data_IF_167851762516
#
_entry.id   IF_167851762516
#
_cell.length_a   1.000
_cell.length_b   1.000
_cell.length_c   1.000
_cell.angle_alpha   90.00
_cell.angle_beta   90.00
_cell.angle_gamma   90.00
#
_symmetry.space_group_name_H-M   'P 1'
#
loop_
_entity.id
_entity.type
_entity.pdbx_description
1 polymer ?
#
# COMPACT_ATOMS: atom_id res chain seq x y z
N UNK A 1 4.99 28.28 8.49
CA UNK A 1 3.24 27.81 8.15
C UNK A 1 3.94 27.60 6.14
N UNK A 2 4.75 27.90 5.51
CA UNK A 2 4.98 27.94 4.76
C UNK A 2 6.06 26.45 3.90
N UNK A 3 6.83 26.67 4.90
CA UNK A 3 7.40 25.25 4.14
C UNK A 3 7.34 24.09 3.79
N UNK A 4 6.05 22.75 4.61
CA UNK A 4 5.80 21.97 4.22
C UNK A 4 4.89 21.88 2.74
N UNK A 5 4.14 22.84 2.21
CA UNK A 5 3.33 23.58 1.15
C UNK A 5 4.16 23.38 0.10
N UNK A 6 5.37 24.44 0.25
CA UNK A 6 6.62 24.80 -0.77
C UNK A 6 6.79 23.32 -1.29
N UNK A 7 7.21 22.68 -0.33
CA UNK A 7 7.75 21.09 -0.99
C UNK A 7 7.45 20.65 -1.59
N UNK A 8 5.97 20.27 -1.11
CA UNK A 8 4.48 19.55 -2.09
C UNK A 8 4.94 20.07 -3.43
N UNK A 9 4.27 21.37 -3.27
CA UNK A 9 4.39 22.34 -4.53
C UNK A 9 5.84 21.92 -5.53
N UNK A 10 6.99 22.04 -4.78
CA UNK A 10 8.17 21.87 -5.70
C UNK A 10 8.47 20.60 -6.06
N UNK A 11 7.82 19.47 -5.42
CA UNK A 11 7.70 17.94 -5.98
C UNK A 11 6.76 17.85 -7.42
N UNK A 12 5.35 18.33 -7.04
CA UNK A 12 4.89 18.45 -8.31
C UNK A 12 5.35 19.17 -9.40
N UNK A 13 6.12 20.26 -9.06
CA UNK A 13 6.73 21.39 -10.51
C UNK A 13 8.01 20.82 -10.40
N UNK A 14 8.64 20.00 -9.95
CA UNK A 14 10.05 19.15 -10.42
C UNK A 14 9.74 18.04 -11.14
N UNK A 15 8.94 17.34 -11.26
CA UNK A 15 7.91 16.80 -12.45
C UNK A 15 7.87 17.25 -13.49
N UNK A 16 7.68 18.40 -13.97
CA UNK A 16 7.50 19.39 -15.27
C UNK A 16 8.80 20.16 -15.53
N UNK A 17 10.11 20.16 -15.00
CA UNK A 17 11.11 20.76 -15.32
C UNK A 17 11.80 19.77 -16.04
N UNK A 18 12.27 20.63 -17.20
CA UNK A 18 13.34 19.33 -17.81
C UNK A 18 14.62 19.63 -17.67
N UNK A 19 15.31 19.93 -16.23
CA UNK A 19 16.58 20.79 -16.01
C UNK A 19 16.85 20.34 -14.56
N UNK A 20 17.29 18.63 -14.87
CA UNK A 20 17.53 18.03 -13.58
C UNK A 20 17.39 16.86 -13.57
N UNK A 21 17.91 15.71 -12.36
CA UNK A 21 18.03 14.13 -12.39
C UNK A 21 16.37 13.90 -12.41
N UNK A 22 15.68 13.88 -13.46
CA UNK A 22 14.70 13.37 -12.97
C UNK A 22 14.41 12.26 -13.68
N UNK A 23 15.35 11.41 -14.23
CA UNK A 23 15.59 10.11 -14.38
C UNK A 23 15.62 9.10 -12.83
N UNK A 24 16.51 9.73 -11.89
CA UNK A 24 16.98 9.13 -10.60
C UNK A 24 15.40 8.95 -10.05
N UNK A 25 14.92 9.86 -9.52
CA UNK A 25 12.99 10.34 -9.16
C UNK A 25 11.78 9.37 -9.31
N UNK A 26 12.22 8.88 -10.45
CA UNK A 26 11.24 8.21 -10.99
C UNK A 26 11.00 6.53 -10.62
N UNK A 27 12.67 6.49 -10.66
CA UNK A 27 12.59 4.78 -10.30
C UNK A 27 12.39 4.59 -8.95
N UNK A 28 12.35 5.75 -8.20
CA UNK A 28 11.60 5.25 -6.62
C UNK A 28 10.15 5.07 -6.58
N UNK A 29 9.96 4.78 -7.76
CA UNK A 29 8.32 4.02 -8.12
C UNK A 29 8.01 3.07 -8.59
N UNK A 30 7.36 2.19 -7.81
CA UNK A 30 7.30 0.89 -9.06
C UNK A 30 6.45 0.65 -10.37
N UNK A 31 6.72 0.14 -11.79
CA UNK A 31 6.20 0.30 -13.17
C UNK A 31 4.89 -0.26 -12.93
N UNK A 32 4.03 -0.78 -12.22
CA UNK A 32 3.58 -1.70 -12.54
C UNK A 32 2.12 -0.63 -13.13
N UNK A 33 1.78 -0.08 -12.00
CA UNK A 33 0.62 0.66 -12.33
C UNK A 33 0.64 1.71 -13.69
N UNK A 34 1.99 2.53 -14.06
CA UNK A 34 2.33 3.68 -14.94
C UNK A 34 2.41 2.49 -16.22
N UNK A 35 2.85 1.48 -16.58
CA UNK A 35 2.67 0.49 -17.28
C UNK A 35 1.70 0.15 -17.79
N UNK A 36 0.71 -0.09 -16.90
CA UNK A 36 -0.85 -0.37 -17.10
C UNK A 36 -1.35 0.50 -17.40
N UNK A 37 -1.31 1.39 -16.99
CA UNK A 37 -2.28 2.70 -17.91
C UNK A 37 -1.41 3.32 -19.19
N UNK A 38 -0.36 3.02 -19.85
CA UNK A 38 0.62 3.37 -20.83
C UNK A 38 -0.27 2.31 -21.61
N UNK A 39 -0.15 1.04 -21.58
CA UNK A 39 -1.15 -0.10 -22.20
C UNK A 39 -2.28 0.00 -22.96
N UNK A 40 -3.18 0.09 -21.41
CA UNK A 40 -4.34 0.64 -21.90
C UNK A 40 -4.75 1.67 -22.37
N UNK A 41 -3.92 2.91 -22.55
CA UNK A 41 -4.20 4.06 -23.04
C UNK A 41 -4.01 3.81 -24.76
N UNK A 42 -2.73 3.25 -25.23
CA UNK A 42 -2.49 3.01 -26.03
C UNK A 42 -3.52 1.86 -26.68
N UNK A 43 -3.68 1.13 -26.08
CA UNK A 43 -4.95 -0.08 -27.16
C UNK A 43 -6.43 1.05 -27.03
N UNK A 44 -7.15 1.87 -25.97
CA UNK A 44 -8.03 2.09 -26.36
C UNK A 44 -8.32 3.53 -27.35
N UNK A 45 -6.80 4.28 -27.50
CA UNK A 45 -6.63 5.69 -27.55
C UNK A 45 -6.81 6.85 -26.99
N UNK A 46 -6.91 6.35 -26.16
CA UNK A 46 -7.46 7.45 -24.63
C UNK A 46 -5.80 8.31 -24.32
N UNK A 47 -6.14 9.41 -23.39
CA UNK A 47 -5.45 9.85 -22.95
C UNK A 47 -5.25 9.28 -20.91
N UNK A 48 -3.76 8.94 -21.33
CA UNK A 48 -3.58 8.51 -20.01
C UNK A 48 -4.15 9.23 -18.76
N UNK A 49 -4.14 10.24 -18.44
CA UNK A 49 -4.89 11.09 -17.21
C UNK A 49 -6.48 10.12 -17.34
N UNK A 50 -7.08 10.42 -18.04
CA UNK A 50 -8.62 9.91 -18.00
C UNK A 50 -8.22 7.94 -18.17
N UNK A 51 -7.52 7.21 -19.14
CA UNK A 51 -7.38 6.38 -18.42
C UNK A 51 -7.28 5.81 -17.09
N UNK A 52 -6.32 6.89 -16.46
CA UNK A 52 -5.85 6.28 -14.86
C UNK A 52 -6.73 6.55 -13.86
N UNK A 53 -7.49 6.99 -13.97
CA UNK A 53 -8.55 7.67 -13.12
C UNK A 53 -10.08 6.57 -13.44
N UNK A 54 -10.62 6.10 -14.72
CA UNK A 54 -11.55 4.65 -15.11
C UNK A 54 -10.86 3.77 -14.61
N UNK A 55 -9.61 3.18 -14.50
CA UNK A 55 -8.94 2.17 -13.80
C UNK A 55 -8.93 1.85 -11.98
N UNK A 56 -8.55 3.53 -11.61
CA UNK A 56 -8.82 3.50 -10.16
C UNK A 56 -10.29 3.20 -9.61
N UNK A 57 -11.27 4.01 -10.32
CA UNK A 57 -12.86 3.30 -10.40
C UNK A 57 -13.12 1.85 -10.35
N UNK A 58 -12.41 1.38 -11.28
CA UNK A 58 -12.23 0.04 -11.67
C UNK A 58 -11.79 -0.81 -10.49
N UNK A 59 -10.81 -0.68 -9.93
CA UNK A 59 -10.31 -1.09 -9.01
C UNK A 59 -10.63 -1.00 -7.61
N UNK A 60 -11.54 -0.04 -7.15
CA UNK A 60 -12.30 0.73 -6.35
C UNK A 60 -13.57 0.01 -6.25
N UNK A 61 -14.01 -0.01 -7.22
CA UNK A 61 -15.08 -1.64 -7.10
C UNK A 61 -14.99 -2.70 -6.79
N UNK A 62 -13.88 -3.57 -7.39
CA UNK A 62 -12.92 -4.63 -7.05
C UNK A 62 -12.50 -4.58 -5.77
N UNK A 63 -11.83 -3.58 -4.88
CA UNK A 63 -11.59 -3.51 -3.81
C UNK A 63 -13.39 -3.41 -3.10
N UNK A 64 -14.00 -2.91 -2.65
CA UNK A 64 -15.34 -3.42 -2.46
C UNK A 64 -15.76 -4.52 -2.30
N UNK A 65 -15.44 -5.29 -3.99
CA UNK A 65 -15.90 -6.62 -3.72
C UNK A 65 -15.54 -7.53 -2.98
N UNK A 66 -13.65 -7.36 -2.66
CA UNK A 66 -12.92 -7.98 -2.09
C UNK A 66 -13.47 -8.00 -0.47
N UNK A 67 -13.19 -6.87 0.07
CA UNK A 67 -13.92 -6.26 1.40
C UNK A 67 -15.10 -7.56 1.60
N UNK A 68 -16.04 -7.49 0.91
CA UNK A 68 -17.46 -8.32 1.21
C UNK A 68 -17.00 -9.65 1.39
N UNK A 69 -16.06 -10.12 0.16
CA UNK A 69 -15.90 -11.04 -0.16
C UNK A 69 -15.32 -11.71 1.29
N UNK A 70 -14.05 -10.91 1.74
CA UNK A 70 -13.78 -11.27 3.05
C UNK A 70 -14.58 -11.58 4.44
N UNK A 71 -15.99 -10.27 4.25
CA UNK A 71 -16.68 -10.48 5.58
C UNK A 71 -17.66 -11.46 5.07
N UNK A 72 -17.72 -11.95 4.18
CA UNK A 72 -18.76 -12.92 3.60
C UNK A 72 -17.88 -13.93 4.63
N UNK A 73 -16.91 -14.74 4.14
CA UNK A 73 -16.05 -15.62 4.38
C UNK A 73 -15.94 -15.98 6.14
N UNK A 74 -16.24 -14.56 6.98
CA UNK A 74 -16.26 -14.18 8.46
C UNK A 74 -17.49 -14.76 8.44
N UNK A 75 -18.61 -14.90 7.61
CA UNK A 75 -20.13 -15.48 7.88
C UNK A 75 -20.99 -13.79 8.36
N UNK A 76 -20.35 -12.67 8.19
CA UNK A 76 -21.30 -11.73 8.19
C UNK A 76 -22.48 -11.51 7.03
N UNK A 77 -23.47 -11.01 7.99
CA UNK A 77 -24.79 -10.48 6.45
C UNK A 77 -24.66 -9.79 5.52
N UNK A 78 -25.36 -9.51 4.56
CA UNK A 78 -25.44 -8.73 3.58
C UNK A 78 -25.00 -7.28 3.61
N UNK A 79 -25.87 -6.90 4.82
CA UNK A 79 -26.02 -5.34 4.82
C UNK A 79 -24.66 -5.24 5.69
N UNK A 80 -23.98 -5.99 6.32
CA UNK A 80 -22.37 -5.73 7.12
C UNK A 80 -20.97 -5.56 6.20
N UNK A 81 -21.23 -6.83 5.18
CA UNK A 81 -20.85 -6.92 4.01
C UNK A 81 -20.78 -5.47 3.38
N UNK A 82 -21.80 -4.98 2.75
CA UNK A 82 -22.26 -3.82 1.85
C UNK A 82 -21.45 -2.64 3.09
N UNK A 83 -21.83 -2.35 3.82
CA UNK A 83 -21.17 -1.35 5.12
C UNK A 83 -19.74 -1.55 5.19
N UNK A 84 -19.06 -2.95 5.55
CA UNK A 84 -17.67 -2.81 5.73
C UNK A 84 -17.22 -2.51 3.95
N UNK A 85 -17.48 -2.24 2.99
CA UNK A 85 -17.44 -1.94 1.91
C UNK A 85 -17.36 0.03 1.63
N UNK A 86 -18.25 -0.01 2.60
CA UNK A 86 -18.45 1.79 2.31
C UNK A 86 -17.90 2.54 3.53
N UNK A 87 -17.74 1.84 4.73
CA UNK A 87 -16.18 2.07 5.34
C UNK A 87 -14.81 2.27 4.47
N UNK A 88 -14.66 1.26 4.16
CA UNK A 88 -13.42 1.15 3.50
C UNK A 88 -13.40 2.73 2.18
N UNK A 89 -14.23 2.65 1.59
CA UNK A 89 -14.51 3.69 0.03
C UNK A 89 -14.45 5.08 0.76
N UNK A 90 -15.05 5.06 2.08
CA UNK A 90 -15.69 6.58 2.52
C UNK A 90 -14.56 6.65 3.56
N UNK A 91 -13.49 5.71 3.86
CA UNK A 91 -12.70 6.41 5.21
C UNK A 91 -11.88 7.73 4.36
N UNK A 92 -11.52 8.13 5.91
CA UNK A 92 -10.44 9.57 5.53
C UNK A 92 -9.36 8.88 5.25
N UNK A 93 -9.08 9.66 3.84
CA UNK A 93 -8.05 9.32 2.91
C UNK A 93 -8.39 8.77 2.07
N UNK A 94 -9.81 8.24 1.26
CA UNK A 94 -10.17 7.34 0.46
C UNK A 94 -10.30 8.19 -0.47
N UNK A 95 -9.83 9.38 -0.64
CA UNK A 95 -10.32 10.18 -1.89
C UNK A 95 -8.94 9.67 -2.72
N UNK A 96 -7.89 9.32 -2.15
CA UNK A 96 -6.70 8.52 -2.89
C UNK A 96 -7.19 7.73 -4.41
N UNK A 97 -8.45 7.16 -4.18
CA UNK A 97 -8.90 5.88 -4.84
C UNK A 97 -9.40 6.63 -6.27
N UNK A 98 -9.67 8.22 -6.17
CA UNK A 98 -10.63 8.47 -7.25
C UNK A 98 -9.51 9.18 -7.83
N UNK A 99 -7.65 9.16 -7.07
CA UNK A 99 -6.75 9.97 -7.99
C UNK A 99 -5.95 9.10 -8.96
N UNK A 100 -5.06 9.21 -9.75
CA UNK A 100 -4.17 8.74 -10.61
C UNK A 100 -3.31 8.08 -9.72
N UNK A 101 -3.74 7.69 -8.51
CA UNK A 101 -2.43 6.82 -7.87
C UNK A 101 -2.48 5.37 -7.90
N UNK A 102 -1.49 4.99 -7.14
CA UNK A 102 -1.22 3.07 -6.60
C UNK A 102 -2.02 2.30 -5.96
N UNK A 103 -3.17 2.88 -4.83
CA UNK A 103 -3.58 2.55 -3.56
C UNK A 103 -4.84 1.81 -4.20
N UNK A 104 -5.78 2.16 -5.12
CA UNK A 104 -6.96 1.47 -5.27
C UNK A 104 -6.11 0.29 -6.15
N UNK A 105 -5.46 0.03 -6.52
CA UNK A 105 -5.12 -1.10 -7.46
C UNK A 105 -4.31 -1.64 -6.67
N UNK A 106 -3.37 -1.43 -5.82
CA UNK A 106 -2.85 -2.08 -4.62
C UNK A 106 -3.32 -2.47 -3.42
N UNK A 107 -4.66 -1.60 -3.15
CA UNK A 107 -5.37 -2.58 -2.16
C UNK A 107 -6.34 -3.47 -2.48
N UNK A 108 -6.23 -3.62 -4.25
CA UNK A 108 -7.54 -5.04 -4.76
C UNK A 108 -6.39 -5.52 -4.71
N UNK A 109 -5.09 -5.93 -5.29
CA UNK A 109 -4.50 -7.02 -5.23
C UNK A 109 -4.22 -7.59 -3.86
N UNK A 110 -4.32 -6.50 -2.79
CA UNK A 110 -4.03 -7.08 -0.98
C UNK A 110 -5.53 -7.55 -0.54
N UNK A 111 -6.54 -6.97 -0.87
CA UNK A 111 -7.62 -7.79 0.19
C UNK A 111 -8.02 -9.37 -0.87
N UNK A 112 -7.77 -9.40 -2.30
CA UNK A 112 -8.11 -10.45 -2.77
C UNK A 112 -7.04 -11.94 -2.84
N UNK A 113 -5.55 -11.16 -2.41
CA UNK A 113 -4.93 -12.29 -2.15
C UNK A 113 -5.22 -12.16 -0.33
N UNK A 114 -5.15 -11.69 0.22
CA UNK A 114 -5.81 -12.01 1.87
C UNK A 114 -6.94 -13.19 1.44
N UNK A 115 -8.06 -12.88 0.90
CA UNK A 115 -8.95 -13.68 0.73
C UNK A 115 -8.69 -14.97 0.14
N UNK A 116 -7.74 -15.06 -0.74
CA UNK A 116 -7.10 -16.26 -1.22
C UNK A 116 -6.43 -17.12 -0.56
N UNK A 117 -5.35 -16.55 0.57
CA UNK A 117 -4.63 -16.42 1.95
C UNK A 117 -5.55 -17.77 2.72
N UNK A 118 -6.99 -16.89 3.09
CA UNK A 118 -8.19 -17.85 4.02
C UNK A 118 -8.47 -18.77 3.10
N UNK A 119 -8.87 -18.84 2.04
CA UNK A 119 -9.15 -20.02 1.40
C UNK A 119 -8.00 -21.29 0.93
N UNK A 120 -6.71 -21.11 1.49
CA UNK A 120 -5.44 -21.38 1.38
C UNK A 120 -5.14 -21.86 -0.15
N UNK A 121 -5.84 -20.73 -1.15
CA UNK A 121 -5.11 -21.16 -2.36
C UNK A 121 -3.95 -20.09 -2.92
N UNK A 122 -3.18 -20.92 -2.30
CA UNK A 122 -1.37 -20.82 -2.29
C UNK A 122 -1.06 -19.57 -3.78
N UNK A 123 -1.59 -20.76 -4.89
CA UNK A 123 -1.35 -19.83 -6.81
C UNK A 123 -2.68 -18.75 -6.34
N UNK A 124 -3.17 -19.10 -6.37
CA UNK A 124 -3.77 -17.43 -6.18
C UNK A 124 -3.64 -16.42 -5.98
N UNK A 125 -2.90 -17.01 -4.15
CA UNK A 125 -2.77 -15.42 -3.84
C UNK A 125 -1.40 -14.84 -4.15
N UNK A 126 -0.42 -16.22 -4.24
CA UNK A 126 1.21 -15.73 -5.33
C UNK A 126 0.73 -14.96 -6.67
N UNK A 127 -0.28 -14.96 -7.51
CA UNK A 127 -0.62 -14.47 -8.47
C UNK A 127 -0.97 -13.18 -8.49
N UNK A 128 -1.88 -12.70 -6.98
CA UNK A 128 -2.10 -11.50 -6.79
C UNK A 128 -0.72 -10.23 -5.60
N UNK A 129 0.06 -11.22 -5.20
CA UNK A 129 0.97 -10.98 -4.66
C UNK A 129 2.46 -10.38 -5.37
N UNK A 130 2.59 -11.36 -6.49
CA UNK A 130 3.21 -10.87 -7.51
C UNK A 130 2.94 -9.50 -8.42
N UNK A 131 1.12 -9.45 -8.70
CA UNK A 131 0.85 -8.06 -9.15
C UNK A 131 1.08 -7.29 -8.01
N UNK A 132 1.00 -7.16 -6.40
CA UNK A 132 1.03 -6.38 -5.94
C UNK A 132 2.56 -5.76 -5.72
N UNK A 133 3.65 -6.75 -6.21
CA UNK A 133 5.31 -6.71 -5.82
C UNK A 133 5.82 -5.89 -7.32
N UNK A 134 4.61 -5.29 -8.38
CA UNK A 134 5.18 -4.17 -9.49
C UNK A 134 4.44 -3.13 -9.44
N UNK A 135 3.63 -3.30 -7.99
CA UNK A 135 2.86 -1.64 -7.57
C UNK A 135 3.53 -0.81 -6.71
N UNK A 136 4.07 -1.41 -5.65
CA UNK A 136 4.42 -1.30 -4.19
C UNK A 136 5.77 -1.89 -3.39
N UNK A 137 6.30 -1.16 -2.67
CA UNK A 137 7.27 -2.19 -2.26
C UNK A 137 6.58 -2.44 -0.84
N UNK A 138 5.61 -2.19 -0.37
CA UNK A 138 4.55 -2.45 1.16
C UNK A 138 4.04 -4.14 0.39
N UNK A 139 3.92 -4.62 -0.76
CA UNK A 139 4.11 -5.80 -1.45
C UNK A 139 4.75 -7.16 -0.34
N UNK A 140 6.08 -6.42 0.27
CA UNK A 140 6.71 -7.17 1.11
C UNK A 140 6.17 -7.14 2.36
N UNK A 141 5.37 -6.90 2.49
CA UNK A 141 4.41 -7.43 3.56
C UNK A 141 3.25 -8.33 3.60
N UNK A 142 2.65 -8.39 2.43
CA UNK A 142 1.66 -9.53 1.84
C UNK A 142 2.73 -10.97 1.77
N UNK A 143 4.23 -10.62 1.26
CA UNK A 143 5.01 -11.70 1.23
C UNK A 143 5.52 -12.66 2.47
N UNK A 144 5.64 -11.60 3.53
CA UNK A 144 5.70 -12.16 4.86
C UNK A 144 4.75 -12.73 5.02
N UNK A 145 3.56 -12.22 5.09
CA UNK A 145 2.21 -12.93 5.64
C UNK A 145 2.41 -14.30 4.71
N UNK A 146 2.04 -14.14 3.64
CA UNK A 146 1.71 -15.78 2.90
C UNK A 146 2.92 -16.72 3.13
N UNK A 147 4.03 -16.13 3.57
CA UNK A 147 5.32 -17.36 3.54
C UNK A 147 4.79 -17.35 5.29
N UNK A 148 4.25 -16.89 6.01
CA UNK A 148 3.99 -17.08 7.51
C UNK A 148 3.06 -18.39 7.33
N UNK A 149 1.75 -17.81 6.56
CA UNK A 149 0.69 -18.91 6.22
C UNK A 149 1.13 -20.23 5.91
N UNK A 150 2.20 -20.00 4.91
CA UNK A 150 2.36 -21.46 4.66
C UNK A 150 3.19 -22.01 5.48
N UNK A 151 3.71 -21.93 6.48
CA UNK A 151 4.56 -22.36 7.58
C UNK A 151 3.74 -22.69 8.38
N UNK A 152 2.27 -22.26 8.64
CA UNK A 152 1.42 -22.24 10.19
C UNK A 152 0.38 -23.47 9.19
N UNK A 153 0.31 -23.90 8.09
CA UNK A 153 -0.94 -24.23 7.52
C UNK A 153 -0.31 -25.39 6.65
N UNK A 154 0.57 -24.80 5.67
CA UNK A 154 1.33 -26.13 4.93
C UNK A 154 2.95 -26.16 4.98
N UNK A 155 3.80 -26.13 5.99
CA UNK A 155 4.95 -25.90 5.90
C UNK A 155 5.40 -27.10 4.82
N UNK A 156 4.99 -28.40 4.79
CA UNK A 156 5.69 -29.61 3.91
C UNK A 156 5.04 -29.93 2.71
N UNK A 157 3.93 -28.66 2.33
CA UNK A 157 3.76 -28.51 0.83
C UNK A 157 4.87 -27.65 0.06
N UNK A 158 5.73 -28.20 -0.54
CA UNK A 158 6.94 -27.53 -1.44
C UNK A 158 5.81 -27.28 -2.53
N UNK A 159 4.87 -26.81 -2.78
CA UNK A 159 4.02 -26.18 -3.88
C UNK A 159 3.68 -25.21 -3.29
N UNK A 160 3.39 -24.68 -2.17
CA UNK A 160 2.93 -24.16 -1.17
C UNK A 160 4.08 -22.31 -1.48
N UNK A 161 5.25 -23.23 -1.43
CA UNK A 161 6.85 -22.67 -0.99
C UNK A 161 7.08 -22.43 -2.16
N UNK A 162 6.59 -22.88 -3.27
CA UNK A 162 7.08 -22.80 -5.03
C UNK A 162 6.50 -21.29 -4.90
N UNK A 163 5.10 -21.31 -4.42
CA UNK A 163 3.63 -20.38 -4.56
C UNK A 163 4.97 -18.80 -3.59
N UNK A 164 5.55 -19.20 -2.86
CA UNK A 164 6.08 -18.29 -2.28
C UNK A 164 7.06 -17.31 -2.80
N UNK A 165 7.57 -18.40 -3.35
CA UNK A 165 8.96 -17.94 -3.68
C UNK A 165 8.38 -16.72 -5.22
N UNK A 166 7.60 -17.35 -6.17
CA UNK A 166 7.06 -16.86 -7.70
C UNK A 166 6.56 -15.51 -6.93
N UNK A 167 5.92 -15.45 -5.85
CA UNK A 167 5.55 -13.76 -5.50
C UNK A 167 6.42 -12.87 -5.24
N UNK A 168 7.54 -13.74 -4.91
CA UNK A 168 8.62 -12.28 -4.44
C UNK A 168 8.98 -12.00 -5.85
N UNK A 169 9.28 -12.50 -6.70
CA UNK A 169 9.98 -12.58 -8.16
C UNK A 169 9.90 -10.75 -8.59
N UNK A 170 8.75 -10.04 -8.53
CA UNK A 170 8.94 -8.76 -9.14
C UNK A 170 9.58 -7.92 -8.21
N UNK A 171 9.23 -8.32 -7.35
CA UNK A 171 9.60 -7.31 -5.84
C UNK A 171 10.97 -7.03 -6.10
N UNK A 172 11.82 -8.40 -5.94
CA UNK A 172 13.30 -8.00 -5.72
C UNK A 172 14.17 -7.88 -7.15
N UNK A 173 13.18 -8.40 -8.30
CA UNK A 173 13.33 -8.06 -9.60
C UNK A 173 13.89 -6.72 -9.61
N UNK A 174 12.60 -5.80 -9.63
CA UNK A 174 12.64 -4.33 -9.56
C UNK A 174 13.51 -3.44 -8.34
N UNK A 175 13.50 -4.00 -7.23
CA UNK A 175 14.75 -3.73 -6.48
C UNK A 175 16.21 -3.73 -6.64
N UNK A 176 16.34 -4.56 -7.60
CA UNK A 176 17.84 -5.46 -7.88
C UNK A 176 18.04 -4.60 -8.88
N UNK A 177 17.47 -4.03 -9.99
CA UNK A 177 17.27 -3.82 -11.35
C UNK A 177 17.16 -2.25 -11.16
N UNK A 178 16.28 -1.75 -10.38
CA UNK A 178 16.60 -0.14 -9.74
C UNK A 178 17.94 0.16 -8.90
N UNK A 179 18.51 -0.45 -8.07
CA UNK A 179 19.52 -0.40 -7.24
C UNK A 179 20.80 -0.49 -8.22
N UNK A 180 21.05 -0.85 -8.94
CA UNK A 180 21.55 -1.29 -10.03
C UNK A 180 21.98 -0.32 -10.91
N UNK A 181 21.06 0.49 -11.22
CA UNK A 181 21.17 1.94 -11.73
C UNK A 181 20.93 3.07 -11.37
N UNK A 182 21.12 2.81 -9.90
CA UNK A 182 21.09 4.18 -8.85
C UNK A 182 22.15 3.83 -8.08
N UNK A 183 23.90 2.96 -8.50
CA UNK A 183 24.49 2.61 -7.35
C UNK A 183 25.10 4.40 -6.96
N UNK A 184 24.89 5.67 -7.91
CA UNK A 184 25.19 6.65 -7.36
C UNK A 184 24.91 7.62 -6.01
N UNK A 185 23.89 6.94 -5.76
CA UNK A 185 23.28 7.41 -4.80
C UNK A 185 22.55 6.64 -3.89
N UNK A 186 23.53 5.47 -3.66
CA UNK A 186 23.10 4.49 -2.50
C UNK A 186 22.05 3.09 -3.12
N UNK A 187 21.64 3.10 -4.38
CA UNK A 187 20.44 2.27 -5.06
C UNK A 187 18.94 3.08 -4.61
N UNK A 188 18.12 1.96 -4.51
CA UNK A 188 16.56 1.69 -4.36
C UNK A 188 16.64 2.94 -2.77
N UNK A 189 17.13 2.36 -2.11
CA UNK A 189 16.92 2.55 -0.35
C UNK A 189 17.87 4.41 -0.10
N UNK A 190 19.01 4.59 -1.21
CA UNK A 190 19.62 5.57 -1.17
C UNK A 190 18.47 6.63 -1.18
N UNK A 191 17.85 6.51 -2.81
CA UNK A 191 16.72 7.38 -3.07
C UNK A 191 15.76 8.16 -1.96
N UNK A 192 15.30 6.57 -1.41
CA UNK A 192 14.25 6.79 -0.72
C UNK A 192 14.61 7.54 0.62
N UNK A 193 15.55 7.37 1.26
CA UNK A 193 16.08 8.24 2.15
C UNK A 193 16.43 9.52 1.75
N UNK A 194 16.96 9.98 0.81
CA UNK A 194 17.54 11.15 0.24
C UNK A 194 15.81 12.63 0.10
N UNK A 195 15.17 11.49 -0.82
CA UNK A 195 14.22 12.74 -1.06
C UNK A 195 12.79 12.38 -0.02
N UNK A 196 12.49 11.39 0.64
CA UNK A 196 11.00 11.16 1.11
C UNK A 196 11.62 10.95 3.04
N UNK A 197 13.25 11.19 3.17
CA UNK A 197 13.32 10.77 4.79
C UNK A 197 12.92 8.99 5.42
N UNK A 198 12.88 8.32 4.47
CA UNK A 198 12.08 7.14 4.84
C UNK A 198 12.93 5.99 5.03
N UNK A 199 13.11 5.55 6.92
CA UNK A 199 13.61 4.64 7.27
C UNK A 199 13.52 4.22 8.50
N UNK A 200 13.77 3.45 8.89
CA UNK A 200 12.91 2.38 10.12
C UNK A 200 13.79 3.33 11.47
N UNK A 201 12.73 3.93 12.04
CA UNK A 201 13.51 4.62 13.18
C UNK A 201 13.09 4.17 14.93
N UNK A 202 12.08 3.13 14.60
CA UNK A 202 11.28 2.14 15.47
C UNK A 202 9.89 3.15 16.23
N UNK A 203 9.62 4.08 15.63
CA UNK A 203 8.44 4.30 15.61
C UNK A 203 8.52 5.86 16.20
N UNK A 204 9.69 6.42 16.64
CA UNK A 204 9.99 7.89 17.45
C UNK A 204 9.81 9.11 16.76
N UNK A 205 9.64 8.75 15.42
CA UNK A 205 9.19 10.23 14.36
C UNK A 205 7.90 10.18 14.78
N UNK A 206 6.83 8.63 14.68
CA UNK A 206 5.39 8.85 14.49
C UNK A 206 5.05 9.42 16.15
N UNK A 207 5.78 9.19 17.24
CA UNK A 207 5.09 9.36 18.85
C UNK A 207 5.51 10.86 18.79
N UNK A 208 6.73 11.03 18.32
CA UNK A 208 6.97 12.43 18.36
C UNK A 208 5.90 13.44 17.52
N UNK A 209 5.55 13.12 16.07
CA UNK A 209 4.53 13.75 15.48
C UNK A 209 3.19 14.08 15.99
N UNK A 210 2.89 12.49 16.46
CA UNK A 210 1.46 12.99 17.16
C UNK A 210 1.46 13.48 18.11
N UNK A 211 2.61 13.36 19.30
CA UNK A 211 2.29 14.19 20.11
C UNK A 211 2.14 16.04 20.04
N UNK A 212 3.25 16.21 19.10
CA UNK A 212 3.51 17.43 18.48
C UNK A 212 2.02 18.01 17.72
N UNK A 213 1.15 16.96 17.24
CA UNK A 213 -0.15 17.69 16.67
C UNK A 213 -1.38 17.82 17.20
N UNK A 214 -0.88 16.84 18.70
CA UNK A 214 -2.15 16.41 19.68
C UNK A 214 -2.13 17.73 20.24
N UNK A 215 -0.96 18.18 20.82
CA UNK A 215 -1.01 19.58 21.93
C UNK A 215 -0.91 20.55 21.18
N UNK A 216 -0.03 20.81 19.86
CA UNK A 216 -0.40 22.20 19.11
C UNK A 216 -0.91 22.14 17.29
N UNK A 217 -1.70 21.24 17.43
CA UNK A 217 -2.18 21.32 15.74
C UNK A 217 -2.81 22.43 15.60
N UNK A 218 -2.61 23.51 14.75
CA UNK A 218 -4.13 24.02 14.43
C UNK A 218 -4.47 23.93 13.03
N UNK A 219 -4.33 22.51 12.57
CA UNK A 219 -4.64 22.03 10.81
C UNK A 219 -5.61 20.77 11.29
N UNK A 220 -7.09 20.92 11.13
CA UNK A 220 -7.98 19.92 11.03
C UNK A 220 -7.60 18.22 10.57
N UNK A 221 -6.56 18.54 9.40
CA UNK A 221 -6.14 17.61 8.69
C UNK A 221 -5.39 16.55 9.36
N UNK A 222 -4.21 16.91 10.00
CA UNK A 222 -3.43 16.94 10.55
C UNK A 222 -4.22 15.80 11.70
N UNK A 223 -5.18 16.61 12.95
CA UNK A 223 -5.73 15.48 13.82
C UNK A 223 -6.20 14.83 13.30
N UNK A 224 -6.61 14.79 12.02
CA UNK A 224 -7.47 13.70 11.48
C UNK A 224 -6.53 12.53 10.69
N UNK A 225 -5.67 13.05 10.46
CA UNK A 225 -4.26 12.01 10.60
C UNK A 225 -4.13 11.20 11.41
N UNK A 226 -3.97 11.86 12.79
CA UNK A 226 -3.55 11.63 14.27
C UNK A 226 -4.49 10.38 14.50
N UNK A 227 -5.81 10.99 14.91
CA UNK A 227 -6.24 10.36 14.75
C UNK A 227 -6.96 8.77 13.74
N UNK A 228 -6.75 8.90 12.79
CA UNK A 228 -6.51 7.16 11.96
C UNK A 228 -5.36 6.81 12.54
N UNK A 229 -4.26 7.23 13.15
CA UNK A 229 -2.80 6.26 13.10
C UNK A 229 -3.37 5.91 14.34
N UNK A 230 -3.72 6.27 15.11
CA UNK A 230 -4.62 5.95 16.75
C UNK A 230 -5.35 5.23 16.60
N UNK A 231 -6.23 5.48 15.69
CA UNK A 231 -7.31 4.22 15.84
C UNK A 231 -7.39 2.84 15.45
N UNK A 232 -6.26 3.14 13.82
CA UNK A 232 -6.11 1.76 13.47
C UNK A 232 -5.32 0.79 14.20
N UNK A 233 -4.31 0.65 15.52
CA UNK A 233 -4.19 -0.20 15.70
C UNK A 233 -5.02 -0.90 17.19
N UNK A 234 -5.75 0.17 17.41
CA UNK A 234 -6.68 0.18 18.50
C UNK A 234 -8.04 -1.07 18.22
N UNK A 235 -8.42 -0.71 16.70
CA UNK A 235 -9.21 -1.46 16.19
C UNK A 235 -8.41 -2.74 15.95
N UNK A 236 -7.30 -2.74 15.30
CA UNK A 236 -6.75 -4.53 15.00
C UNK A 236 -6.18 -5.23 16.22
N UNK A 237 -6.27 -4.42 17.61
CA UNK A 237 -6.96 -4.92 19.17
C UNK A 237 -7.73 -5.43 19.27
N UNK A 238 -9.06 -4.93 18.79
CA UNK A 238 -10.17 -4.90 19.41
C UNK A 238 -10.77 -6.40 18.60
N UNK A 239 -10.44 -6.16 17.22
CA UNK A 239 -10.42 -7.47 16.17
C UNK A 239 -9.83 -8.54 16.04
N UNK A 240 -9.18 -8.80 17.19
CA UNK A 240 -7.87 -9.89 17.06
C UNK A 240 -8.21 -11.33 17.34
N UNK A 241 -9.45 -11.61 17.82
CA UNK A 241 -10.48 -12.78 17.91
C UNK A 241 -11.58 -13.01 16.83
N UNK A 242 -11.72 -11.60 16.11
CA UNK A 242 -13.02 -11.68 15.02
C UNK A 242 -12.12 -11.88 13.84
N UNK A 243 -11.37 -11.47 13.28
CA UNK A 243 -10.26 -11.15 12.01
C UNK A 243 -10.06 -12.82 11.24
N UNK A 244 -9.71 -13.56 10.37
CA UNK A 244 -9.12 -14.00 9.92
C UNK A 244 -8.00 -13.93 10.07
N UNK A 245 -6.68 -14.97 10.75
CA UNK A 245 -5.55 -15.06 10.93
C UNK A 245 -4.68 -13.90 9.51
N UNK A 246 -4.99 -14.66 8.57
CA UNK A 246 -4.28 -14.18 7.38
C UNK A 246 -4.26 -12.43 7.25
N UNK A 247 -5.74 -12.03 7.15
CA UNK A 247 -6.31 -10.80 7.47
C UNK A 247 -5.56 -10.11 8.54
N UNK A 248 -5.43 -10.31 9.67
CA UNK A 248 -5.20 -9.75 10.77
C UNK A 248 -3.79 -9.85 11.00
N UNK A 249 -2.61 -10.83 10.29
CA UNK A 249 -1.49 -10.51 10.00
C UNK A 249 -0.94 -9.38 9.20
N UNK A 250 -1.78 -9.39 8.28
CA UNK A 250 -1.47 -8.45 7.01
C UNK A 250 -1.96 -6.58 7.46
N UNK A 251 -3.14 -6.71 8.35
CA UNK A 251 -3.47 -5.48 9.00
C UNK A 251 -1.88 -5.06 10.03
N UNK A 252 -1.21 -6.20 10.75
CA UNK A 252 -0.12 -6.20 12.14
C UNK A 252 0.87 -5.88 11.52
N UNK A 253 0.81 -6.23 10.00
CA UNK A 253 2.19 -6.35 9.72
C UNK A 253 2.39 -4.63 9.10
N UNK A 254 1.68 -4.72 7.97
CA UNK A 254 1.46 -3.37 7.42
C UNK A 254 1.67 -2.21 8.47
N UNK A 255 0.80 -1.97 9.32
CA UNK A 255 0.67 -0.95 10.82
C UNK A 255 2.62 -1.10 11.39
N UNK A 256 2.94 -2.12 11.28
CA UNK A 256 4.13 -1.98 11.68
C UNK A 256 5.37 -1.50 10.79
N UNK A 257 5.01 -1.76 9.92
CA UNK A 257 5.80 -1.21 8.50
C UNK A 257 5.30 0.11 8.44
N UNK A 258 4.69 0.60 8.63
CA UNK A 258 3.99 2.40 8.15
C UNK A 258 4.65 2.79 10.18
N UNK A 259 3.84 2.50 10.79
CA UNK A 259 4.11 3.41 12.12
C UNK A 259 5.48 3.23 12.88
N UNK A 260 6.48 1.77 12.02
CA UNK A 260 8.02 2.28 12.78
C UNK A 260 8.53 2.98 12.01
N UNK A 261 8.38 3.18 10.79
CA UNK A 261 9.19 4.17 9.79
C UNK A 261 9.48 5.60 9.92
N UNK A 262 10.12 6.79 9.53
CA UNK A 262 9.82 7.78 9.44
C UNK A 262 9.85 8.15 8.02
N UNK A 263 9.15 8.90 7.53
CA UNK A 263 8.70 9.83 6.32
C UNK A 263 8.07 11.24 6.42
N UNK A 264 6.79 11.19 5.35
CA UNK A 264 6.05 12.20 5.29
C UNK A 264 4.85 11.81 6.24
N UNK A 265 5.24 12.02 7.62
CA UNK A 265 3.58 11.74 8.83
C UNK A 265 2.52 11.65 8.55
N UNK A 266 2.10 13.20 7.66
CA UNK A 266 0.59 13.49 7.00
C UNK A 266 0.09 12.95 6.14
N UNK A 267 0.89 12.11 5.41
CA UNK A 267 0.54 11.01 4.19
C UNK A 267 0.00 9.88 4.89
N UNK A 268 0.61 9.20 5.79
CA UNK A 268 0.65 7.73 6.42
C UNK A 268 -0.69 6.95 6.22
N UNK A 269 -1.85 7.75 6.93
CA UNK A 269 -3.03 7.21 7.26
C UNK A 269 -3.69 6.60 5.79
N UNK A 270 -2.86 7.30 4.44
CA UNK A 270 -2.92 6.63 3.10
C UNK A 270 -2.89 5.29 2.98
N UNK A 271 -1.80 5.00 3.53
CA UNK A 271 -0.82 3.43 3.66
C UNK A 271 -1.47 2.53 4.28
N UNK A 272 -2.25 3.23 5.38
CA UNK A 272 -3.12 2.37 6.76
C UNK A 272 -4.61 1.86 5.51
N UNK A 273 -5.07 2.08 4.97
CA UNK A 273 -6.39 1.98 3.70
C UNK A 273 -6.67 0.58 3.55
N UNK A 274 -5.40 -0.19 3.12
CA UNK A 274 -5.12 -1.50 2.72
C UNK A 274 -5.39 -2.23 4.41
N UNK A 275 -4.81 -1.87 5.50
CA UNK A 275 -5.08 -2.57 6.89
C UNK A 275 -6.46 -2.78 7.24
#
# INVERSE_FOLDING_TARGET
LHYPLRRQRQMCIRDSSTDGPVHETTMAFFPGFPFLVRAISSILGTGEAGTAIALNVLFSIALAAGVMALAAQMGMGKWAQVLSAVVVTSAPMSIVFSMPYTEALFGTLAIWAVVALVDEQWWAAAALIFGAGLVRLTAVDLVAVFALMVLLRARKNWKAWAAVVFSVVPLVGYLWWSSSHLKEVGGYFGIQKEHWNSGFDGGKATVGWLWETLTGATNGGYLLSAGVMIAAPVCLVLAWRRLPLAAWLFSAVLMANVLLSDGIMHSRPRLLLPA
#
